data_IF_062173730230
#
_entry.id   IF_062173730230
#
_cell.length_a   1.000
_cell.length_b   1.000
_cell.length_c   1.000
_cell.angle_alpha   90.00
_cell.angle_beta   90.00
_cell.angle_gamma   90.00
#
_symmetry.space_group_name_H-M   'P 1'
#
loop_
_entity.id
_entity.type
_entity.pdbx_description
1 polymer ?
#
# COMPACT_ATOMS: atom_id res chain seq x y z
N UNK A 1 35.85 40.88 -33.66
CA UNK A 1 36.27 39.63 -33.07
C UNK A 1 35.73 39.21 -32.08
N UNK A 2 34.89 37.88 -32.11
CA UNK A 2 33.84 37.01 -31.15
C UNK A 2 34.84 37.14 -29.78
N UNK A 3 33.99 37.68 -28.58
CA UNK A 3 34.40 37.02 -27.10
C UNK A 3 33.67 36.21 -26.95
N UNK A 4 33.62 34.96 -26.98
CA UNK A 4 33.46 33.30 -26.80
C UNK A 4 33.64 33.80 -24.93
N UNK A 5 32.31 33.69 -24.63
CA UNK A 5 31.83 33.85 -23.31
C UNK A 5 32.27 32.34 -23.22
N UNK A 6 33.01 31.77 -22.53
CA UNK A 6 33.17 30.69 -21.90
C UNK A 6 32.00 30.89 -20.58
N UNK A 7 30.98 30.27 -21.22
CA UNK A 7 29.87 29.59 -20.18
C UNK A 7 30.47 28.43 -19.56
N UNK A 8 31.01 28.68 -18.51
CA UNK A 8 32.16 27.39 -17.92
C UNK A 8 30.70 26.19 -17.56
N UNK A 9 31.58 24.99 -17.84
CA UNK A 9 31.15 23.44 -17.14
C UNK A 9 30.97 24.12 -15.79
N UNK A 10 29.60 24.39 -14.76
CA UNK A 10 29.11 24.35 -13.69
C UNK A 10 27.80 23.17 -13.75
N UNK A 11 28.46 21.98 -14.15
CA UNK A 11 27.70 20.46 -14.15
C UNK A 11 28.03 19.88 -12.78
N UNK A 12 27.41 20.41 -12.14
CA UNK A 12 26.91 19.53 -10.76
C UNK A 12 27.76 18.79 -9.45
N UNK A 13 28.04 19.87 -8.48
CA UNK A 13 28.22 19.34 -7.69
C UNK A 13 26.71 18.73 -7.25
N UNK A 14 27.05 17.58 -6.64
CA UNK A 14 26.06 16.42 -6.69
C UNK A 14 24.99 16.92 -5.71
N UNK A 15 24.33 18.21 -5.35
CA UNK A 15 23.47 18.90 -4.54
C UNK A 15 22.20 18.41 -5.22
N UNK A 16 21.57 17.21 -4.33
CA UNK A 16 20.12 16.93 -4.43
C UNK A 16 19.00 18.48 -4.60
N UNK A 17 18.26 18.08 -5.64
CA UNK A 17 17.23 19.36 -5.51
C UNK A 17 16.43 19.74 -4.65
N UNK A 18 15.98 21.12 -4.24
CA UNK A 18 15.67 21.37 -3.28
C UNK A 18 14.10 20.98 -3.34
N UNK A 19 13.50 20.61 -3.76
CA UNK A 19 12.49 19.74 -3.49
C UNK A 19 12.96 18.16 -2.99
N UNK A 20 13.52 17.55 -3.42
CA UNK A 20 14.07 16.28 -2.66
C UNK A 20 14.62 16.88 -0.89
N UNK A 21 14.76 17.51 -0.99
CA UNK A 21 15.47 17.92 0.51
C UNK A 21 14.34 17.98 1.24
N UNK A 22 13.49 18.79 0.71
CA UNK A 22 11.93 19.06 1.69
C UNK A 22 11.43 17.73 1.93
N UNK A 23 11.40 16.97 0.59
CA UNK A 23 10.63 15.30 0.45
C UNK A 23 11.40 14.70 1.85
N UNK A 24 12.75 14.84 2.24
CA UNK A 24 13.21 14.48 2.59
C UNK A 24 12.97 14.77 4.53
N UNK A 25 13.02 16.14 4.62
CA UNK A 25 12.58 16.62 5.94
C UNK A 25 10.85 15.98 6.55
N UNK A 26 10.14 16.27 5.10
CA UNK A 26 8.55 15.60 5.74
C UNK A 26 8.68 14.39 5.99
N UNK A 27 9.16 13.36 5.54
CA UNK A 27 9.44 11.96 6.28
C UNK A 27 10.28 11.46 7.53
N UNK A 28 11.12 12.68 7.62
CA UNK A 28 11.59 12.76 8.37
C UNK A 28 10.79 13.08 9.99
N UNK A 29 10.11 13.95 9.70
CA UNK A 29 9.04 14.85 10.60
C UNK A 29 8.22 13.78 11.32
N UNK A 30 7.71 13.09 10.47
CA UNK A 30 6.78 12.22 10.44
C UNK A 30 6.95 10.77 11.54
N UNK A 31 8.37 10.33 11.49
CA UNK A 31 9.02 9.56 12.81
C UNK A 31 9.29 9.74 13.98
N UNK A 32 8.81 11.09 14.50
CA UNK A 32 9.19 11.47 15.57
C UNK A 32 7.84 11.25 15.67
N UNK A 33 7.11 10.80 17.31
CA UNK A 33 5.46 10.96 17.86
C UNK A 33 5.39 12.30 18.37
N UNK A 34 3.81 12.68 17.82
CA UNK A 34 3.61 14.02 18.17
C UNK A 34 3.18 13.84 19.81
N UNK A 35 4.14 15.37 20.51
CA UNK A 35 3.74 15.40 21.68
C UNK A 35 2.19 16.14 22.09
N UNK A 36 1.82 16.89 21.26
CA UNK A 36 0.56 18.07 20.79
C UNK A 36 -0.27 18.13 20.23
N UNK A 37 -1.54 18.63 20.17
CA UNK A 37 -2.61 18.66 19.39
C UNK A 37 -2.15 19.29 17.88
N UNK A 38 -1.80 20.24 17.96
CA UNK A 38 -1.08 21.11 17.10
C UNK A 38 0.27 20.49 16.28
N UNK A 39 1.22 19.53 16.43
CA UNK A 39 1.56 18.91 16.02
C UNK A 39 1.49 17.64 15.12
N UNK A 40 0.39 16.76 15.92
CA UNK A 40 -0.12 15.77 15.45
C UNK A 40 -1.19 16.75 13.77
N UNK A 41 -1.74 17.62 13.88
CA UNK A 41 -2.19 18.14 13.00
C UNK A 41 -1.48 18.25 11.74
N UNK A 42 -0.20 19.14 12.06
CA UNK A 42 0.92 19.51 11.40
C UNK A 42 1.57 18.23 10.39
N UNK A 43 1.73 17.11 11.70
CA UNK A 43 2.18 15.30 10.88
C UNK A 43 1.05 15.11 10.02
N UNK A 44 -0.55 15.28 10.22
CA UNK A 44 -1.68 14.51 9.13
C UNK A 44 -1.26 15.56 7.68
N UNK A 45 -1.06 17.13 7.83
CA UNK A 45 -1.00 17.53 6.90
C UNK A 45 0.03 17.69 5.99
N UNK A 46 1.40 16.78 6.76
CA UNK A 46 2.47 16.74 5.88
C UNK A 46 2.53 15.22 5.15
N UNK A 47 1.42 14.43 5.79
CA UNK A 47 0.91 12.94 5.43
C UNK A 47 0.11 13.00 4.56
N UNK A 48 -0.59 14.11 4.12
CA UNK A 48 -1.78 14.34 3.24
C UNK A 48 -1.46 14.48 1.55
N UNK A 49 0.06 15.53 2.69
CA UNK A 49 0.46 15.81 1.18
C UNK A 49 1.46 14.92 0.36
N UNK A 50 2.18 14.03 0.64
CA UNK A 50 2.96 13.22 0.81
C UNK A 50 2.06 11.90 0.44
N UNK A 51 1.15 11.49 0.27
CA UNK A 51 0.11 11.03 -0.73
C UNK A 51 -0.23 11.53 -1.32
N UNK A 52 -0.78 13.28 -1.60
CA UNK A 52 -1.08 13.55 -2.99
C UNK A 52 0.45 13.78 -3.71
N UNK A 53 0.97 13.43 -3.43
CA UNK A 53 2.65 13.82 -4.48
C UNK A 53 2.99 12.21 -4.51
N UNK A 54 3.18 11.00 -4.05
CA UNK A 54 2.71 9.88 -4.50
C UNK A 54 3.69 9.53 -3.81
N UNK A 55 4.35 10.14 -2.66
CA UNK A 55 5.98 9.64 -1.98
C UNK A 55 5.53 9.32 -0.92
N UNK A 56 4.07 9.10 -0.56
CA UNK A 56 3.83 8.11 0.26
C UNK A 56 2.94 7.07 -0.11
N UNK A 57 3.29 6.15 -0.57
CA UNK A 57 2.26 4.65 -0.75
C UNK A 57 1.95 4.34 0.08
N UNK A 58 0.67 4.70 0.89
CA UNK A 58 0.04 3.96 1.69
C UNK A 58 -0.59 2.66 0.83
N UNK A 59 -0.46 1.52 1.37
CA UNK A 59 -0.99 0.31 0.68
C UNK A 59 -2.28 1.30 0.34
N UNK A 60 -2.10 0.81 -1.00
CA UNK A 60 -4.10 1.02 -1.28
C UNK A 60 -4.84 0.39 -0.76
N UNK A 61 -5.95 0.72 -0.48
CA UNK A 61 -7.03 -0.32 0.82
C UNK A 61 -7.24 -1.46 -0.27
N UNK A 62 -7.31 -1.61 -1.97
CA UNK A 62 -7.31 -2.86 -2.69
C UNK A 62 -6.11 -3.57 -2.40
N UNK A 63 -4.55 -2.93 -1.99
CA UNK A 63 -3.83 -3.88 -1.63
C UNK A 63 -3.53 -4.43 -0.10
N UNK A 64 -4.09 -3.69 1.08
CA UNK A 64 -4.58 -3.87 1.98
C UNK A 64 -5.64 -5.20 2.41
N UNK A 65 -6.45 -5.33 1.58
CA UNK A 65 -7.29 -6.16 0.97
C UNK A 65 -6.86 -7.62 0.32
N UNK A 66 -6.27 -7.24 -0.49
CA UNK A 66 -5.43 -8.67 -1.33
C UNK A 66 -4.39 -9.19 -0.12
N UNK A 67 -3.73 -8.55 1.01
CA UNK A 67 -2.88 -8.82 1.89
C UNK A 67 -3.57 -9.50 3.26
N UNK A 68 -4.86 -9.02 3.60
CA UNK A 68 -5.96 -9.89 4.39
C UNK A 68 -6.74 -11.20 4.12
N UNK A 69 -6.67 -11.01 2.39
CA UNK A 69 -7.11 -12.06 2.06
C UNK A 69 -5.97 -13.55 1.81
N UNK A 70 -4.92 -12.99 1.56
CA UNK A 70 -4.00 -14.11 1.95
C UNK A 70 -3.36 -14.62 3.17
N UNK A 71 -3.43 -13.48 4.05
CA UNK A 71 -3.03 -13.98 5.61
C UNK A 71 -4.88 -14.79 6.39
N UNK A 72 -5.71 -14.53 5.96
CA UNK A 72 -6.23 -15.75 5.69
C UNK A 72 -6.67 -16.56 5.18
N UNK A 73 -5.80 -17.04 4.39
CA UNK A 73 -5.75 -18.53 3.30
C UNK A 73 -4.49 -19.06 4.07
N UNK A 74 -3.67 -18.17 4.29
CA UNK A 74 -2.40 -18.82 5.43
C UNK A 74 -3.42 -19.52 6.55
N UNK A 75 -3.76 -18.58 7.49
CA UNK A 75 -4.61 -19.02 8.81
C UNK A 75 -5.44 -20.25 8.22
N UNK A 76 -6.59 -20.44 7.57
CA UNK A 76 -7.05 -21.43 7.43
C UNK A 76 -6.71 -22.52 6.93
N UNK A 77 -5.02 -22.48 5.98
CA UNK A 77 -4.43 -23.97 5.50
C UNK A 77 -4.04 -24.26 6.84
N UNK A 78 -3.36 -23.58 8.20
CA UNK A 78 -2.67 -23.68 9.37
C UNK A 78 -3.64 -24.39 10.06
N UNK A 79 -4.63 -23.90 10.09
CA UNK A 79 -6.30 -24.81 10.48
C UNK A 79 -6.78 -25.96 10.08
N UNK A 80 -6.57 -26.55 8.75
CA UNK A 80 -6.47 -27.55 8.27
C UNK A 80 -5.27 -28.66 8.82
N UNK A 81 -4.48 -27.69 8.66
CA UNK A 81 -2.75 -28.91 8.87
C UNK A 81 -3.07 -29.65 10.55
N UNK A 82 -3.33 -28.56 11.83
CA UNK A 82 -3.71 -28.83 12.89
C UNK A 82 -5.03 -29.58 13.16
N UNK A 83 -5.85 -29.94 11.93
CA UNK A 83 -6.96 -30.58 12.34
C UNK A 83 -8.36 -29.69 13.29
N UNK A 84 -8.30 -28.81 13.14
CA UNK A 84 -9.22 -27.88 14.36
C UNK A 84 -10.16 -27.48 13.21
N UNK A 85 -9.98 -28.14 12.16
CA UNK A 85 -11.10 -27.74 11.07
C UNK A 85 -12.53 -28.71 10.98
N UNK A 86 -13.83 -27.97 11.42
CA UNK A 86 -14.98 -29.67 11.69
C UNK A 86 -14.93 -29.58 9.98
N UNK A 87 -15.18 -31.37 10.58
CA UNK A 87 -15.53 -31.87 8.84
C UNK A 87 -16.82 -31.68 8.03
N UNK A 88 -16.30 -30.91 7.06
CA UNK A 88 -17.90 -30.37 6.04
C UNK A 88 -18.20 -31.75 5.65
N UNK A 89 -19.40 -32.03 6.17
CA UNK A 89 -20.31 -33.80 5.77
C UNK A 89 -20.71 -33.16 4.48
N UNK A 90 -20.04 -33.47 3.48
CA UNK A 90 -20.60 -33.02 2.15
C UNK A 90 -21.23 -34.04 1.52
N UNK A 91 -22.42 -34.75 2.27
CA UNK A 91 -23.06 -35.65 2.55
C UNK A 91 -24.59 -35.07 2.13
N UNK A 92 -24.47 -33.57 3.67
CA UNK A 92 -25.44 -32.92 3.51
C UNK A 92 -25.88 -31.83 2.77
N UNK A 93 -24.62 -31.37 1.55
CA UNK A 93 -24.29 -30.51 0.72
C UNK A 93 -25.00 -30.89 -0.32
N UNK A 94 -25.20 -32.28 -0.78
CA UNK A 94 -25.80 -32.50 -2.11
C UNK A 94 -26.96 -33.11 -2.32
N UNK A 95 -28.08 -32.30 -1.17
CA UNK A 95 -29.80 -32.50 -1.87
C UNK A 95 -29.99 -30.86 -1.94
N UNK A 96 -29.72 -29.94 -1.64
CA UNK A 96 -30.24 -28.82 -2.17
C UNK A 96 -29.77 -27.95 -3.51
N UNK A 97 -28.88 -28.69 -3.71
CA UNK A 97 -27.52 -28.31 -5.03
C UNK A 97 -27.98 -29.05 -6.13
N UNK A 98 -28.09 -29.92 -5.87
CA UNK A 98 -28.83 -31.56 -7.09
C UNK A 98 -30.06 -30.65 -7.29
N UNK A 99 -30.44 -29.59 -7.88
CA UNK A 99 -31.78 -28.96 -8.54
C UNK A 99 -31.51 -29.44 -10.11
N UNK A 100 -32.07 -30.11 -10.74
CA UNK A 100 -32.20 -29.70 -12.64
C UNK A 100 -32.35 -28.16 -12.72
N UNK A 101 -31.12 -28.06 -13.46
CA UNK A 101 -31.37 -26.42 -13.89
C UNK A 101 -31.86 -26.30 -15.15
N UNK A 102 -32.78 -26.91 -15.64
CA UNK A 102 -33.28 -26.88 -17.39
C UNK A 102 -32.51 -27.65 -18.29
N UNK A 103 -32.73 -27.45 -19.54
CA UNK A 103 -32.39 -27.74 -20.56
C UNK A 103 -31.44 -26.39 -21.03
N UNK A 104 -30.13 -26.39 -20.76
CA UNK A 104 -29.08 -25.64 -21.49
C UNK A 104 -29.20 -26.15 -22.89
N UNK A 105 -29.96 -25.49 -24.11
CA UNK A 105 -29.86 -25.54 -25.16
C UNK A 105 -30.24 -24.07 -25.73
N UNK A 106 -29.04 -23.16 -26.72
CA UNK A 106 -28.60 -21.85 -27.43
C UNK A 106 -29.99 -20.90 -27.13
#
# INVERSE_FOLDING_TARGET
MSKKRSIGRLISAGKKSPAMLSLQADIEALKIPPRNRAEAKRQLAIRLRLLKSGALNEQSSRELEKKAARDLSLANARRFEEGVVDAVSTEKIALAHKKWRGRTAD
#
